data_IF_027053300046
#
_entry.id   IF_027053300046
#
_cell.length_a   1.000
_cell.length_b   1.000
_cell.length_c   1.000
_cell.angle_alpha   90.00
_cell.angle_beta   90.00
_cell.angle_gamma   90.00
#
_symmetry.space_group_name_H-M   'P 1'
#
loop_
_entity.id
_entity.type
_entity.pdbx_description
1 polymer ?
#
# COMPACT_ATOMS: atom_id res chain seq x y z
N UNK A 1 47.50 7.71 14.33
CA UNK A 1 46.21 7.51 14.47
C UNK A 1 45.70 6.16 14.57
N UNK A 2 44.74 5.60 15.65
CA UNK A 2 44.64 4.52 15.44
C UNK A 2 43.67 3.79 14.72
N UNK A 3 44.07 2.47 14.03
CA UNK A 3 43.42 1.71 13.06
C UNK A 3 41.60 1.69 13.16
N UNK A 4 40.92 2.47 12.00
CA UNK A 4 39.28 2.19 12.55
C UNK A 4 38.75 1.14 12.66
N UNK A 5 38.72 0.74 13.89
CA UNK A 5 38.06 -0.71 14.39
C UNK A 5 36.60 -0.91 13.72
N UNK A 6 35.81 -0.26 13.27
CA UNK A 6 34.58 -0.44 12.85
C UNK A 6 34.45 -0.96 10.95
N UNK A 7 36.04 -0.84 10.30
CA UNK A 7 35.88 -1.46 8.78
C UNK A 7 36.19 -2.96 9.36
N UNK A 8 36.61 -3.38 10.74
CA UNK A 8 37.26 -4.78 10.79
C UNK A 8 36.03 -5.67 11.65
N UNK A 9 35.03 -4.87 11.90
CA UNK A 9 33.84 -6.01 12.37
C UNK A 9 33.70 -6.76 11.63
N UNK A 10 33.09 -7.85 11.94
CA UNK A 10 32.56 -9.23 11.28
C UNK A 10 31.00 -9.22 10.85
N UNK A 11 31.02 -9.79 9.96
CA UNK A 11 29.73 -9.31 9.37
C UNK A 11 28.55 -10.31 9.99
N UNK A 12 29.18 -11.41 11.01
CA UNK A 12 28.07 -11.79 12.10
C UNK A 12 27.50 -10.45 13.61
N UNK A 13 28.68 -9.63 14.03
CA UNK A 13 28.45 -8.70 14.72
C UNK A 13 27.60 -7.53 13.80
N UNK A 14 27.97 -7.05 12.77
CA UNK A 14 26.90 -6.34 12.08
C UNK A 14 25.67 -6.73 11.93
N UNK A 15 25.27 -7.96 11.57
CA UNK A 15 23.92 -8.45 11.24
C UNK A 15 23.41 -8.42 12.13
N UNK A 16 23.39 -9.57 13.38
CA UNK A 16 22.62 -9.94 14.49
C UNK A 16 23.06 -8.67 15.85
N UNK A 17 23.84 -7.74 15.58
CA UNK A 17 23.73 -7.34 16.82
C UNK A 17 23.58 -5.67 16.58
N UNK A 18 23.81 -5.01 15.41
CA UNK A 18 23.87 -4.10 14.73
C UNK A 18 22.82 -3.67 13.44
N UNK A 19 22.86 -4.02 12.71
CA UNK A 19 21.62 -4.55 12.15
C UNK A 19 20.33 -4.35 12.43
N UNK A 20 19.96 -5.59 13.43
CA UNK A 20 18.67 -6.28 13.60
C UNK A 20 18.03 -5.26 14.73
N UNK A 21 19.16 -4.09 15.38
CA UNK A 21 18.28 -3.02 15.94
C UNK A 21 17.86 -1.85 15.76
N UNK A 22 19.11 -1.61 14.25
CA UNK A 22 18.57 -0.14 13.35
C UNK A 22 17.04 0.04 13.12
N UNK A 23 16.68 0.68 13.10
CA UNK A 23 15.33 1.43 12.12
C UNK A 23 15.85 1.27 10.48
N UNK A 24 14.71 1.42 9.66
CA UNK A 24 15.00 1.34 8.36
C UNK A 24 15.75 2.69 7.88
N UNK A 25 15.46 3.44 8.47
CA UNK A 25 16.25 4.75 7.94
C UNK A 25 17.38 4.77 8.74
N UNK A 26 18.15 4.42 9.60
CA UNK A 26 19.21 4.27 9.86
C UNK A 26 19.94 3.11 9.64
N UNK A 27 19.16 2.22 9.08
CA UNK A 27 19.79 0.52 7.97
C UNK A 27 20.21 1.58 6.53
N UNK A 28 19.28 2.35 6.33
CA UNK A 28 18.99 2.62 5.07
C UNK A 28 20.84 3.66 4.69
N UNK A 29 20.74 4.69 5.76
CA UNK A 29 21.71 5.54 6.01
C UNK A 29 23.52 4.20 6.15
N UNK A 30 23.13 3.33 7.27
CA UNK A 30 24.30 2.50 7.19
C UNK A 30 24.09 1.51 5.76
N UNK A 31 23.99 1.57 4.94
CA UNK A 31 23.99 0.76 3.52
C UNK A 31 24.32 2.21 2.70
N UNK A 32 24.04 3.44 3.06
CA UNK A 32 24.70 4.83 2.59
C UNK A 32 26.34 4.57 3.12
N UNK A 33 27.13 4.56 4.25
CA UNK A 33 28.23 4.45 4.73
C UNK A 33 29.17 4.07 3.51
N UNK A 34 29.44 2.38 2.53
CA UNK A 34 30.45 1.92 2.27
C UNK A 34 29.94 1.14 1.15
N UNK A 35 31.06 0.10 0.36
CA UNK A 35 30.03 -0.99 -0.58
C UNK A 35 29.44 -2.13 0.30
N UNK A 36 30.43 -2.73 1.52
CA UNK A 36 30.66 -3.93 2.40
C UNK A 36 29.49 -3.85 3.09
N UNK A 37 28.68 -2.59 3.83
CA UNK A 37 27.70 -2.47 4.49
C UNK A 37 26.48 -2.06 3.45
N UNK A 38 26.99 -2.06 2.37
CA UNK A 38 25.24 -1.43 1.45
C UNK A 38 25.17 -3.25 0.72
N UNK A 39 25.60 -3.92 1.12
CA UNK A 39 25.91 -5.67 0.86
C UNK A 39 25.11 -6.43 1.83
N UNK A 40 25.49 -5.86 3.36
CA UNK A 40 24.80 -6.42 4.62
C UNK A 40 23.38 -5.94 4.19
N UNK A 41 22.78 -4.63 3.75
CA UNK A 41 21.55 -4.32 3.82
C UNK A 41 20.47 -4.83 2.84
N UNK A 42 20.37 -5.86 2.40
CA UNK A 42 19.87 -6.40 1.42
C UNK A 42 18.36 -6.81 1.76
N UNK A 43 17.22 -6.93 0.57
CA UNK A 43 15.99 -6.75 1.42
C UNK A 43 15.72 -8.19 2.13
N UNK A 44 16.64 -9.27 2.32
CA UNK A 44 16.21 -10.31 3.13
C UNK A 44 16.36 -9.91 4.30
N UNK A 45 17.07 -9.07 5.35
CA UNK A 45 17.14 -8.65 6.39
C UNK A 45 16.92 -7.49 7.22
N UNK A 46 15.47 -7.14 6.26
CA UNK A 46 14.68 -6.01 7.20
C UNK A 46 13.86 -7.09 7.54
N UNK A 47 13.82 -8.27 8.00
CA UNK A 47 12.95 -8.87 8.99
C UNK A 47 12.35 -8.16 10.25
N UNK A 48 11.23 -8.27 10.46
CA UNK A 48 10.57 -8.14 11.58
C UNK A 48 10.24 -6.79 11.79
N UNK A 49 10.77 -5.69 10.99
CA UNK A 49 9.91 -4.45 11.03
C UNK A 49 8.43 -4.45 10.36
N UNK A 50 7.64 -3.62 11.08
CA UNK A 50 5.96 -3.05 9.94
C UNK A 50 6.48 -2.53 8.95
N UNK A 51 4.83 -2.92 8.25
CA UNK A 51 5.53 -1.95 6.60
C UNK A 51 5.89 -0.48 7.02
N UNK A 52 6.21 0.31 6.43
CA UNK A 52 6.25 1.46 6.23
C UNK A 52 5.84 2.24 5.07
N UNK A 53 5.46 3.84 5.42
CA UNK A 53 4.50 4.44 4.39
C UNK A 53 5.00 5.72 3.48
N UNK A 54 5.27 5.05 2.20
CA UNK A 54 6.13 6.06 1.15
C UNK A 54 5.12 7.14 1.57
N UNK A 55 5.72 8.21 1.49
CA UNK A 55 4.67 9.42 1.84
C UNK A 55 5.83 10.57 0.88
N UNK A 56 4.52 11.68 -0.04
CA UNK A 56 5.59 12.70 -0.65
C UNK A 56 6.34 13.38 0.51
N UNK A 57 7.43 14.53 0.17
CA UNK A 57 7.57 15.72 1.09
C UNK A 57 5.90 16.60 1.75
N UNK A 58 6.30 17.31 2.67
CA UNK A 58 5.45 17.78 3.14
C UNK A 58 4.40 18.81 2.12
N UNK A 59 3.68 18.83 1.72
CA UNK A 59 3.12 19.73 0.86
C UNK A 59 3.50 21.25 1.24
N UNK A 60 4.16 22.14 -0.25
CA UNK A 60 4.41 23.48 -0.06
C UNK A 60 2.77 23.91 -0.02
N UNK A 61 2.78 25.35 0.49
CA UNK A 61 1.30 25.85 -0.26
C UNK A 61 1.64 26.60 -1.47
N UNK A 62 2.33 26.09 -2.35
CA UNK A 62 2.09 26.53 -4.04
C UNK A 62 2.26 25.47 -4.53
N UNK A 63 2.40 23.76 -4.22
CA UNK A 63 2.77 22.94 -4.70
C UNK A 63 1.37 22.26 -5.39
N UNK A 64 1.65 22.47 -6.89
CA UNK A 64 0.55 21.86 -8.37
C UNK A 64 -0.01 20.36 -7.41
N UNK A 65 -1.14 20.33 -7.13
CA UNK A 65 -1.34 19.15 -6.54
C UNK A 65 -1.82 17.82 -7.86
N UNK A 66 -0.49 16.65 -7.67
CA UNK A 66 -0.60 15.81 -8.45
C UNK A 66 -0.48 14.54 -7.94
N UNK A 67 -0.40 13.10 -8.54
CA UNK A 67 -0.92 12.17 -8.29
C UNK A 67 1.01 11.54 -8.55
N UNK A 68 1.81 12.05 -9.37
CA UNK A 68 3.13 12.10 -9.49
C UNK A 68 4.11 12.62 -8.37
N UNK A 69 5.29 12.18 -8.38
CA UNK A 69 6.50 12.39 -7.11
C UNK A 69 6.86 13.33 -7.93
N UNK A 70 7.11 14.54 -7.77
CA UNK A 70 7.96 15.54 -8.43
C UNK A 70 9.18 15.33 -8.45
N UNK A 71 9.87 15.41 -7.69
CA UNK A 71 11.47 14.96 -7.02
C UNK A 71 11.94 13.58 -6.82
N UNK A 72 12.91 13.54 -6.06
CA UNK A 72 13.93 12.28 -5.66
C UNK A 72 13.18 12.26 -4.51
N UNK A 73 13.21 13.43 -3.38
CA UNK A 73 12.77 13.06 -2.39
C UNK A 73 11.77 12.49 -1.46
N UNK A 74 11.63 11.55 -0.87
CA UNK A 74 10.33 10.76 -0.41
C UNK A 74 10.37 10.92 1.26
N UNK A 75 9.40 11.14 1.87
CA UNK A 75 9.53 10.46 3.07
C UNK A 75 9.01 9.11 3.29
N UNK A 76 9.61 8.37 4.51
CA UNK A 76 9.14 6.69 4.66
C UNK A 76 8.56 7.16 6.25
N UNK A 77 7.33 7.27 6.73
CA UNK A 77 6.93 7.06 7.90
C UNK A 77 6.66 5.76 8.36
N UNK A 78 6.67 5.66 9.61
CA UNK A 78 7.23 4.64 10.15
C UNK A 78 6.20 4.45 11.42
N UNK A 79 5.00 3.90 11.24
CA UNK A 79 4.04 3.53 12.68
C UNK A 79 4.45 3.39 13.76
N UNK A 80 5.76 2.98 13.79
CA UNK A 80 6.41 2.56 15.37
C UNK A 80 6.94 3.70 15.54
N UNK A 81 7.01 4.64 15.78
CA UNK A 81 7.42 6.05 16.17
C UNK A 81 6.55 7.00 15.83
N UNK A 82 5.92 7.16 14.90
CA UNK A 82 5.28 8.47 14.24
C UNK A 82 5.86 8.82 13.36
N UNK A 83 7.46 8.93 12.99
CA UNK A 83 8.38 9.82 12.12
C UNK A 83 8.65 9.58 11.10
N UNK A 84 8.67 10.67 10.11
CA UNK A 84 9.35 10.67 8.61
C UNK A 84 10.93 10.32 8.59
N UNK A 85 11.44 9.91 7.60
CA UNK A 85 12.49 9.72 7.81
C UNK A 85 12.84 10.13 6.18
N UNK A 86 13.58 11.08 5.81
CA UNK A 86 13.51 11.41 4.25
C UNK A 86 15.04 10.46 3.51
N UNK A 87 14.51 10.41 2.45
CA UNK A 87 15.17 9.67 1.69
C UNK A 87 15.64 9.90 -0.01
N UNK A 88 16.23 9.85 -0.39
CA UNK A 88 16.65 10.14 -1.72
C UNK A 88 16.05 8.90 -3.13
N UNK A 89 14.99 8.88 -3.75
CA UNK A 89 14.77 7.58 -4.45
C UNK A 89 14.63 8.26 -6.09
N UNK A 90 15.46 8.73 -6.87
CA UNK A 90 15.70 9.51 -8.04
C UNK A 90 14.93 8.34 -9.12
N UNK A 91 14.48 7.09 -8.71
CA UNK A 91 13.45 6.40 -9.82
C UNK A 91 11.99 6.73 -9.28
N UNK A 92 11.74 7.43 -8.62
CA UNK A 92 10.82 8.24 -8.56
C UNK A 92 10.14 9.18 -9.12
N UNK A 93 10.96 10.22 -9.45
CA UNK A 93 11.12 11.40 -10.29
C UNK A 93 10.20 11.38 -11.24
N UNK A 94 8.94 11.75 -11.20
CA UNK A 94 8.05 12.14 -12.23
C UNK A 94 7.07 10.96 -12.50
N UNK A 95 7.04 10.04 -11.74
CA UNK A 95 6.28 8.84 -11.66
C UNK A 95 5.49 8.74 -10.62
N UNK A 96 4.47 7.92 -10.89
CA UNK A 96 3.11 7.50 -10.17
C UNK A 96 3.48 5.48 -9.65
N UNK A 97 3.41 5.94 -8.82
CA UNK A 97 3.57 4.26 -7.93
C UNK A 97 1.90 3.90 -7.98
N UNK A 98 2.23 2.96 -8.65
CA UNK A 98 0.85 2.03 -9.29
C UNK A 98 0.45 0.59 -8.65
N UNK A 99 1.46 0.21 -7.95
CA UNK A 99 1.93 -1.54 -6.79
C UNK A 99 3.14 -1.12 -5.85
N UNK A 100 2.56 -1.34 -4.70
CA UNK A 100 3.40 -2.28 -3.91
C UNK A 100 3.11 -3.63 -3.87
N UNK A 101 4.79 -4.68 -3.87
CA UNK A 101 4.88 -5.74 -3.35
C UNK A 101 5.39 -6.14 -2.16
N UNK A 102 5.23 -7.28 -1.42
CA UNK A 102 6.14 -7.37 -0.67
C UNK A 102 7.38 -8.17 -1.28
N UNK A 103 8.79 -8.05 -0.18
CA UNK A 103 10.04 -7.89 -0.59
C UNK A 103 10.32 -6.28 -1.42
N UNK A 104 9.82 -4.97 -1.50
CA UNK A 104 10.23 -4.12 -1.20
C UNK A 104 9.74 -3.72 -2.75
N UNK A 105 9.77 -4.28 -3.59
CA UNK A 105 8.94 -4.38 -5.11
C UNK A 105 8.02 -3.38 -5.01
N UNK A 106 8.41 -1.74 -5.74
CA UNK A 106 7.42 -0.98 -6.26
C UNK A 106 7.42 -1.27 -7.51
N UNK A 107 5.65 -1.24 -8.41
CA UNK A 107 5.41 -0.73 -9.74
C UNK A 107 5.38 0.82 -10.12
N UNK A 108 5.97 1.44 -11.16
CA UNK A 108 5.81 2.36 -11.05
C UNK A 108 5.64 2.89 -12.70
N UNK A 109 4.48 4.46 -13.20
CA UNK A 109 4.08 4.83 -14.50
C UNK A 109 4.59 5.63 -14.50
N UNK A 110 5.43 6.12 -15.42
CA UNK A 110 5.94 7.87 -15.72
C UNK A 110 4.90 8.24 -16.90
N UNK A 111 4.39 9.75 -16.95
CA UNK A 111 3.81 10.20 -17.63
C UNK A 111 3.92 9.72 -19.25
N UNK A 112 5.04 9.93 -19.54
CA UNK A 112 5.16 9.37 -21.22
C UNK A 112 4.85 7.69 -21.50
N UNK A 113 4.11 6.41 -20.29
CA UNK A 113 3.67 5.68 -20.20
C UNK A 113 4.45 4.29 -20.16
N UNK A 114 6.24 4.86 -19.49
CA UNK A 114 6.56 4.48 -19.43
C UNK A 114 6.57 3.41 -18.05
N UNK A 115 6.71 1.82 -18.00
CA UNK A 115 6.69 1.07 -16.84
C UNK A 115 7.85 0.71 -16.27
N UNK A 116 7.61 0.85 -15.15
CA UNK A 116 9.33 0.31 -14.24
C UNK A 116 9.11 -0.45 -12.96
N UNK A 117 9.31 -1.59 -12.59
CA UNK A 117 9.40 -2.36 -11.76
C UNK A 117 10.80 -2.19 -11.02
N UNK A 118 10.95 -1.97 -9.47
CA UNK A 118 12.46 -1.54 -9.20
C UNK A 118 12.19 -1.99 -7.64
N UNK A 119 13.16 -1.88 -6.99
CA UNK A 119 13.37 -2.33 -5.23
C UNK A 119 14.09 -0.98 -4.72
N UNK A 120 13.63 -0.04 -4.14
CA UNK A 120 14.62 0.88 -3.52
C UNK A 120 15.90 0.66 -2.79
N UNK A 121 15.95 -0.52 -2.06
CA UNK A 121 16.32 -1.42 -1.25
C UNK A 121 17.68 -2.33 -1.97
N UNK A 122 17.83 -2.53 -3.33
CA UNK A 122 18.07 -3.46 -3.86
C UNK A 122 19.28 -2.65 -5.18
N UNK A 123 20.51 -2.91 -5.13
CA UNK A 123 21.47 -2.65 -5.72
C UNK A 123 21.24 -2.49 -7.07
N UNK A 124 20.23 -3.41 -7.88
CA UNK A 124 20.07 -3.89 -9.19
C UNK A 124 19.14 -2.92 -9.16
N UNK A 125 19.40 -2.08 -11.06
CA UNK A 125 18.66 -1.66 -11.95
C UNK A 125 16.95 -1.44 -11.97
N UNK A 126 16.58 -0.49 -12.43
CA UNK A 126 15.29 -0.81 -12.67
C UNK A 126 14.94 -2.03 -13.70
N UNK A 127 13.72 -2.75 -13.28
CA UNK A 127 13.17 -3.72 -14.87
C UNK A 127 12.21 -2.28 -15.66
N UNK A 128 12.66 -2.40 -16.92
CA UNK A 128 11.58 -1.92 -17.49
C UNK A 128 10.73 -2.70 -17.74
N UNK A 129 9.70 -2.46 -17.89
CA UNK A 129 8.07 -3.47 -18.57
C UNK A 129 7.57 -2.59 -19.83
N UNK A 130 7.18 -3.36 -20.56
CA UNK A 130 6.76 -2.96 -22.03
C UNK A 130 5.68 -1.40 -21.60
N UNK A 131 5.88 -0.80 -22.11
CA UNK A 131 4.93 0.53 -22.11
C UNK A 131 3.58 0.06 -22.00
N UNK A 132 2.95 1.49 -21.05
CA UNK A 132 1.57 0.94 -21.08
C UNK A 132 0.28 1.12 -22.43
N UNK A 133 0.82 1.84 -23.33
CA UNK A 133 0.28 1.94 -24.86
C UNK A 133 0.51 1.23 -25.55
N UNK A 134 1.21 0.25 -25.13
CA UNK A 134 1.49 -1.51 -26.13
C UNK A 134 0.50 -2.37 -25.67
N UNK A 135 0.20 -2.15 -24.82
CA UNK A 135 -0.63 -3.49 -24.27
C UNK A 135 -1.75 -3.33 -24.97
N UNK A 136 -2.33 -4.16 -25.14
CA UNK A 136 -3.84 -4.86 -26.22
C UNK A 136 -5.38 -3.94 -25.38
N UNK A 137 -5.96 -3.41 -25.80
CA UNK A 137 -7.09 -2.79 -24.97
C UNK A 137 -6.60 -1.22 -24.53
N UNK A 138 -5.78 -0.90 -24.13
CA UNK A 138 -5.68 0.48 -23.44
C UNK A 138 -5.93 1.76 -24.46
N UNK A 139 -6.82 2.26 -23.75
CA UNK A 139 -7.10 3.61 -24.90
C UNK A 139 -6.90 5.05 -24.59
N UNK A 140 -5.75 5.55 -24.89
CA UNK A 140 -5.10 6.60 -24.73
C UNK A 140 -6.05 7.77 -24.83
N UNK A 141 -7.26 7.25 -23.80
CA UNK A 141 -7.94 8.98 -22.82
C UNK A 141 -7.07 9.44 -21.95
N UNK A 142 -6.18 10.36 -22.19
CA UNK A 142 -5.42 11.37 -20.82
C UNK A 142 -5.85 12.35 -21.52
N UNK A 143 -7.43 12.38 -20.87
CA UNK A 143 -8.20 13.86 -20.70
C UNK A 143 -7.30 14.43 -19.93
N UNK A 144 -7.08 15.85 -20.21
CA UNK A 144 -6.35 16.32 -19.17
C UNK A 144 -7.47 17.15 -17.95
N UNK A 145 -8.39 16.80 -17.54
CA UNK A 145 -9.42 16.92 -16.98
C UNK A 145 -9.77 15.42 -16.02
N UNK A 146 -9.49 15.71 -14.68
CA UNK A 146 -10.09 14.91 -13.53
C UNK A 146 -10.32 13.59 -14.07
N UNK A 147 -9.64 12.84 -13.91
CA UNK A 147 -10.01 10.92 -14.15
C UNK A 147 -10.87 10.43 -13.13
N UNK A 148 -12.49 10.77 -13.38
CA UNK A 148 -13.37 10.65 -12.64
C UNK A 148 -13.83 8.84 -12.83
N UNK A 149 -13.12 7.88 -13.18
CA UNK A 149 -13.07 6.72 -13.84
C UNK A 149 -11.96 6.01 -13.49
N UNK A 150 -11.99 5.70 -11.78
CA UNK A 150 -11.19 4.59 -11.41
C UNK A 150 -10.89 3.19 -11.90
N UNK A 151 -9.95 2.52 -12.14
CA UNK A 151 -10.22 1.22 -12.56
C UNK A 151 -10.73 0.92 -11.24
N UNK A 152 -11.57 0.39 -10.91
CA UNK A 152 -12.32 -0.38 -9.95
C UNK A 152 -12.26 -1.67 -9.34
N UNK A 153 -10.56 -1.89 -9.63
CA UNK A 153 -10.10 -3.53 -10.05
C UNK A 153 -9.04 -3.48 -8.68
N UNK A 154 -9.13 -4.20 -7.86
CA UNK A 154 -8.15 -4.82 -7.28
C UNK A 154 -7.79 -5.74 -7.89
N UNK A 155 -6.16 -6.15 -7.64
CA UNK A 155 -5.96 -7.99 -7.68
C UNK A 155 -5.25 -8.62 -7.31
N UNK A 156 -4.83 -9.90 -7.12
CA UNK A 156 -4.01 -10.34 -6.28
C UNK A 156 -4.12 -12.02 -7.06
N UNK A 157 -2.66 -12.54 -6.61
CA UNK A 157 -1.93 -13.60 -7.11
C UNK A 157 -1.73 -14.99 -5.78
N UNK A 158 -2.72 -15.91 -6.45
CA UNK A 158 -2.52 -16.76 -5.40
C UNK A 158 -3.15 -18.47 -6.14
N UNK A 159 -2.52 -19.68 -5.64
CA UNK A 159 -2.62 -20.88 -6.42
C UNK A 159 -2.07 -21.10 -7.62
N UNK A 160 -1.31 -20.39 -8.34
CA UNK A 160 -1.19 -20.02 -9.83
C UNK A 160 -2.28 -19.07 -10.76
N UNK A 161 -3.41 -18.55 -10.11
CA UNK A 161 -4.21 -18.04 -10.46
C UNK A 161 -4.18 -16.60 -10.11
N UNK A 162 -4.73 -15.25 -11.27
CA UNK A 162 -4.63 -14.26 -10.71
C UNK A 162 -6.05 -13.71 -10.52
N UNK A 163 -6.51 -13.17 -9.57
CA UNK A 163 -7.82 -12.81 -9.28
C UNK A 163 -7.98 -11.21 -9.20
N UNK A 164 -9.08 -10.59 -9.38
CA UNK A 164 -9.75 -9.75 -9.30
C UNK A 164 -11.07 -9.49 -8.63
N UNK A 165 -11.20 -8.04 -7.93
CA UNK A 165 -12.16 -7.97 -7.29
C UNK A 165 -12.87 -7.03 -8.20
N UNK A 166 -14.06 -6.24 -8.31
CA UNK A 166 -14.29 -5.13 -9.15
C UNK A 166 -15.13 -4.53 -8.31
N UNK A 167 -15.53 -3.02 -7.68
CA UNK A 167 -15.82 -2.23 -6.72
C UNK A 167 -17.03 -2.54 -6.69
N UNK A 168 -17.76 -3.17 -7.44
CA UNK A 168 -19.25 -3.38 -7.49
C UNK A 168 -19.19 -4.59 -6.38
N UNK A 169 -18.33 -5.93 -6.18
CA UNK A 169 -17.99 -6.68 -5.18
C UNK A 169 -18.08 -7.92 -6.24
N UNK A 170 -18.59 -8.16 -6.95
CA UNK A 170 -17.90 -10.05 -8.13
C UNK A 170 -16.32 -9.89 -8.24
N UNK A 171 -15.64 -11.04 -7.88
CA UNK A 171 -14.99 -11.38 -7.97
C UNK A 171 -14.70 -12.21 -9.42
N UNK A 172 -13.52 -12.23 -10.02
CA UNK A 172 -13.50 -12.53 -11.26
C UNK A 172 -11.83 -13.68 -11.22
N UNK A 173 -11.35 -14.36 -12.12
CA UNK A 173 -10.46 -14.98 -12.20
C UNK A 173 -10.07 -14.77 -13.64
N UNK A 174 -8.77 -14.43 -13.59
CA UNK A 174 -8.45 -13.72 -15.11
C UNK A 174 -7.35 -15.17 -15.40
N UNK A 175 -8.16 -15.55 -16.75
CA UNK A 175 -7.23 -16.77 -17.49
C UNK A 175 -6.46 -16.08 -18.95
N UNK A 176 -5.45 -16.90 -19.68
CA UNK A 176 -5.08 -16.81 -20.63
C UNK A 176 -4.05 -15.69 -20.76
N UNK A 177 -3.83 -15.35 -19.74
CA UNK A 177 -2.34 -14.52 -19.55
C UNK A 177 -1.20 -14.41 -21.13
N UNK A 178 -1.28 -15.74 -20.96
CA UNK A 178 -0.38 -16.33 -21.99
C UNK A 178 -0.47 -16.33 -23.77
N UNK A 179 -2.03 -15.78 -23.27
CA UNK A 179 -2.87 -15.86 -24.94
C UNK A 179 -3.78 -14.72 -24.70
N UNK A 180 -4.66 -14.78 -25.02
CA UNK A 180 -6.05 -13.64 -25.02
C UNK A 180 -6.88 -13.36 -23.55
N UNK A 181 -6.38 -12.53 -22.88
CA UNK A 181 -6.75 -12.79 -21.65
C UNK A 181 -8.23 -12.50 -21.72
N UNK A 182 -8.79 -13.25 -20.57
CA UNK A 182 -10.45 -12.95 -20.11
C UNK A 182 -10.66 -13.32 -18.85
N UNK A 183 -11.80 -12.79 -18.16
CA UNK A 183 -11.93 -12.84 -16.58
C UNK A 183 -13.54 -14.13 -17.23
N UNK A 184 -13.12 -14.60 -15.79
CA UNK A 184 -14.55 -15.61 -15.48
C UNK A 184 -15.00 -14.91 -14.11
N UNK A 185 -15.99 -15.09 -13.96
CA UNK A 185 -17.12 -15.12 -12.62
C UNK A 185 -16.68 -15.53 -11.95
N UNK A 186 -15.98 -15.72 -10.36
CA UNK A 186 -16.26 -16.79 -9.80
C UNK A 186 -17.50 -16.87 -8.64
N UNK A 187 -18.03 -15.54 -8.23
CA UNK A 187 -18.98 -15.86 -6.93
C UNK A 187 -19.66 -14.32 -7.51
N UNK A 188 -21.01 -14.19 -7.32
CA UNK A 188 -21.90 -12.83 -7.56
C UNK A 188 -21.43 -11.77 -6.27
N UNK A 189 -22.42 -10.81 -6.23
CA UNK A 189 -22.16 -9.81 -5.36
C UNK A 189 -22.03 -9.99 -4.28
N UNK A 190 -21.68 -8.94 -3.19
CA UNK A 190 -21.46 -9.29 -1.79
C UNK A 190 -23.24 -9.71 -1.00
N UNK A 191 -23.22 -10.30 -0.12
CA UNK A 191 -24.70 -10.57 0.87
C UNK A 191 -25.19 -8.77 1.28
N UNK A 192 -24.71 -7.95 1.01
CA UNK A 192 -24.99 -7.11 2.02
C UNK A 192 -25.17 -5.72 1.05
N UNK A 193 -24.32 -5.87 -0.06
CA UNK A 193 -24.60 -4.73 -0.89
C UNK A 193 -25.37 -3.41 -1.07
N UNK A 194 -26.53 -3.51 -0.09
CA UNK A 194 -27.43 -2.41 -0.37
C UNK A 194 -27.05 -1.34 0.42
N UNK A 195 -26.31 -1.62 1.53
CA UNK A 195 -26.33 -0.90 2.67
C UNK A 195 -24.41 0.23 2.52
N UNK A 196 -24.13 0.06 1.67
CA UNK A 196 -22.55 0.14 1.81
C UNK A 196 -22.12 1.03 0.66
N UNK A 197 -21.80 2.50 0.77
CA UNK A 197 -20.61 3.20 -0.02
C UNK A 197 -19.17 2.88 -0.06
N UNK A 198 -18.83 1.25 0.24
CA UNK A 198 -18.12 1.07 0.65
C UNK A 198 -16.94 0.47 -0.81
N UNK A 199 -15.75 0.52 -0.38
CA UNK A 199 -14.58 0.26 -1.03
C UNK A 199 -14.06 -1.12 -1.05
N UNK A 200 -13.18 -2.15 -2.06
CA UNK A 200 -13.17 -3.70 -1.92
C UNK A 200 -11.70 -3.92 -2.77
N UNK A 201 -11.12 -4.62 -1.36
CA UNK A 201 -10.00 -4.97 -1.50
C UNK A 201 -9.42 -6.79 -1.64
N UNK A 202 -8.78 -6.74 -2.64
CA UNK A 202 -8.49 -8.41 -2.78
C UNK A 202 -7.23 -8.90 -2.19
N UNK A 203 -6.88 -9.71 -1.37
CA UNK A 203 -6.05 -10.02 -1.15
C UNK A 203 -5.65 -12.19 -0.71
N UNK A 204 -4.17 -12.63 -1.29
CA UNK A 204 -4.36 -13.77 -0.46
C UNK A 204 -4.03 -13.33 0.70
N UNK A 205 -3.88 -14.59 1.91
CA UNK A 205 -3.78 -15.02 3.22
C UNK A 205 -3.94 -16.21 3.24
N UNK A 206 -2.48 -17.12 3.97
CA UNK A 206 -2.18 -18.41 4.46
C UNK A 206 -3.31 -19.45 2.91
N UNK A 207 -2.85 -18.65 1.84
CA UNK A 207 -3.18 -19.38 1.07
C UNK A 207 -5.26 -19.43 0.65
N UNK A 208 -5.51 -18.88 1.80
CA UNK A 208 -7.05 -18.33 0.99
C UNK A 208 -7.18 -16.84 0.72
N UNK A 209 -7.85 -16.96 -0.20
CA UNK A 209 -8.57 -15.69 -0.82
C UNK A 209 -9.48 -15.03 -0.31
N UNK A 210 -8.97 -13.75 0.05
CA UNK A 210 -10.08 -12.63 1.39
C UNK A 210 -10.25 -11.47 0.22
N UNK A 211 -11.27 -10.94 0.75
CA UNK A 211 -12.00 -10.03 0.12
C UNK A 211 -12.50 -9.23 1.10
N UNK A 212 -11.93 -7.40 1.23
CA UNK A 212 -12.57 -6.81 2.40
C UNK A 212 -13.28 -5.79 1.81
N UNK A 213 -14.51 -4.98 2.77
CA UNK A 213 -15.13 -4.72 2.70
C UNK A 213 -14.70 -3.70 3.46
N UNK A 214 -14.26 -2.15 2.99
CA UNK A 214 -14.14 -1.21 3.54
C UNK A 214 -15.45 0.08 3.64
N UNK A 215 -16.02 0.08 5.00
CA UNK A 215 -17.33 1.19 5.54
C UNK A 215 -16.59 2.44 5.18
N UNK A 216 -16.88 3.28 4.57
CA UNK A 216 -16.82 5.11 4.68
C UNK A 216 -17.82 5.45 5.17
N UNK A 217 -17.80 6.77 5.81
CA UNK A 217 -18.68 7.77 6.03
C UNK A 217 -18.80 8.72 5.41
N UNK A 218 -19.35 9.94 4.62
CA UNK A 218 -19.17 11.16 3.83
C UNK A 218 -20.07 11.81 4.80
N UNK A 219 -19.43 13.18 5.39
CA UNK A 219 -20.79 14.37 5.49
C UNK A 219 -21.45 14.41 4.35
N UNK A 220 -23.14 13.93 4.82
CA UNK A 220 -23.97 14.52 3.76
C UNK A 220 -24.82 15.26 5.00
N UNK A 221 -24.79 16.56 4.61
CA UNK A 221 -26.13 17.32 5.15
C UNK A 221 -25.02 18.19 6.56
N UNK A 222 -24.56 19.61 6.01
CA UNK A 222 -23.93 20.58 7.16
C UNK A 222 -24.80 21.63 6.96
N UNK A 223 -26.06 21.58 7.05
CA UNK A 223 -26.07 23.75 6.48
C UNK A 223 -26.76 23.87 8.10
N UNK A 224 -26.42 23.29 8.95
CA UNK A 224 -26.33 23.77 10.36
C UNK A 224 -25.26 23.13 11.30
N UNK A 225 -24.19 23.69 11.11
CA UNK A 225 -23.48 23.88 12.71
C UNK A 225 -22.05 24.71 11.94
N UNK A 226 -22.29 25.67 13.38
CA UNK A 226 -21.24 26.83 13.07
C UNK A 226 -20.03 26.56 14.06
N UNK A 227 -19.41 25.38 13.23
CA UNK A 227 -18.47 25.03 13.82
C UNK A 227 -16.40 25.37 13.03
N UNK A 228 -15.88 26.07 13.94
CA UNK A 228 -14.75 26.90 13.45
C UNK A 228 -13.57 25.50 12.76
N UNK A 229 -13.82 24.64 12.40
CA UNK A 229 -13.21 24.10 11.96
C UNK A 229 -13.92 22.92 10.53
N UNK A 230 -14.00 24.03 9.64
CA UNK A 230 -14.96 23.23 8.30
C UNK A 230 -13.95 22.22 7.41
N UNK A 231 -14.65 20.76 6.84
CA UNK A 231 -14.19 20.25 6.04
C UNK A 231 -13.57 18.99 6.89
N UNK A 232 -13.77 18.25 7.51
CA UNK A 232 -13.22 17.14 7.47
C UNK A 232 -14.34 15.89 6.58
N UNK A 233 -12.59 15.05 5.67
CA UNK A 233 -12.72 13.91 4.61
C UNK A 233 -13.64 13.13 4.88
N UNK A 234 -13.79 11.99 4.09
CA UNK A 234 -14.32 10.84 4.47
C UNK A 234 -13.54 9.77 4.93
N UNK A 235 -14.05 9.21 6.23
CA UNK A 235 -13.86 8.51 7.11
C UNK A 235 -14.31 7.43 7.46
N UNK A 236 -12.77 6.55 7.53
CA UNK A 236 -13.52 4.80 7.71
C UNK A 236 -14.39 4.62 9.26
N UNK A 237 -15.42 3.74 9.23
CA UNK A 237 -15.52 3.52 10.18
C UNK A 237 -15.58 1.90 10.59
N UNK A 238 -15.15 0.95 9.45
CA UNK A 238 -15.02 -0.56 9.71
C UNK A 238 -14.96 -1.21 8.59
N UNK A 239 -14.48 -2.42 8.49
CA UNK A 239 -14.40 -3.88 7.83
C UNK A 239 -15.13 -4.28 8.28
N UNK A 240 -15.36 -5.13 6.83
CA UNK A 240 -15.82 -6.40 7.00
C UNK A 240 -14.58 -7.59 5.99
N UNK A 241 -14.69 -8.65 6.52
CA UNK A 241 -13.31 -9.73 5.59
C UNK A 241 -14.30 -10.56 5.73
N UNK A 242 -14.17 -11.83 4.19
CA UNK A 242 -15.06 -12.85 3.72
C UNK A 242 -13.64 -13.48 3.07
N UNK A 243 -13.66 -14.87 3.32
CA UNK A 243 -13.16 -15.71 2.40
C UNK A 243 -14.12 -16.19 1.54
N UNK A 244 -13.49 -16.33 0.78
CA UNK A 244 -13.89 -17.03 -0.42
C UNK A 244 -13.67 -18.50 -0.33
N UNK A 245 -14.59 -19.44 -0.34
CA UNK A 245 -14.65 -21.01 0.05
C UNK A 245 -15.10 -21.39 -1.35
N UNK A 246 -14.26 -22.35 -2.00
CA UNK A 246 -14.44 -22.81 -3.48
C UNK A 246 -15.19 -24.00 -2.84
N UNK A 247 -16.16 -23.75 -4.30
CA UNK A 247 -17.34 -25.42 -4.05
C UNK A 247 -18.04 -25.16 -5.55
N UNK A 248 -19.04 -25.85 -4.90
CA UNK A 248 -20.06 -26.21 -5.77
C UNK A 248 -21.31 -25.86 -5.79
N UNK A 249 -21.74 -24.30 -5.22
CA UNK A 249 -21.38 -23.44 -5.46
C UNK A 249 -20.60 -22.63 -4.41
N UNK A 250 -19.09 -21.88 -5.31
CA UNK A 250 -19.03 -21.09 -4.23
C UNK A 250 -19.68 -20.11 -3.59
N UNK A 251 -18.59 -19.99 -2.15
CA UNK A 251 -19.64 -19.32 -0.92
C UNK A 251 -18.32 -18.68 0.18
N UNK A 252 -19.37 -17.06 0.51
CA UNK A 252 -18.79 -16.35 1.37
C UNK A 252 -18.69 -17.28 2.67
N UNK A 253 -17.64 -16.33 3.23
CA UNK A 253 -17.59 -16.96 4.76
C UNK A 253 -16.64 -15.85 5.13
N UNK A 254 -17.83 -14.96 6.23
CA UNK A 254 -17.34 -13.49 7.61
C UNK A 254 -16.37 -14.25 8.22
N UNK A 255 -15.10 -13.68 7.98
CA UNK A 255 -14.05 -13.81 9.29
C UNK A 255 -13.89 -12.71 10.31
N UNK A 256 -14.12 -13.48 11.72
CA UNK A 256 -14.08 -12.14 12.57
C UNK A 256 -12.70 -12.75 13.29
N UNK A 257 -11.86 -13.44 12.85
CA UNK A 257 -10.59 -13.67 13.27
C UNK A 257 -9.61 -13.55 12.56
N UNK A 258 -8.38 -13.21 12.41
CA UNK A 258 -7.40 -13.21 10.90
C UNK A 258 -6.14 -14.33 11.98
N UNK A 259 -6.90 -14.80 12.99
CA UNK A 259 -5.71 -15.33 14.45
C UNK A 259 -4.47 -14.18 14.55
N UNK A 260 -3.25 -15.21 14.01
CA UNK A 260 -1.92 -14.21 14.42
C UNK A 260 -1.74 -13.50 12.74
N UNK A 261 -2.82 -12.76 11.99
CA UNK A 261 -1.77 -12.32 10.59
C UNK A 261 -2.72 -10.37 11.07
N UNK A 262 -1.98 -10.20 10.37
CA UNK A 262 -2.20 -8.18 10.19
C UNK A 262 -2.66 -8.61 8.62
N UNK A 263 -3.68 -7.32 8.39
CA UNK A 263 -3.83 -6.95 6.85
C UNK A 263 -3.54 -5.45 6.71
N UNK A 264 -2.61 -5.52 5.44
CA UNK A 264 -2.58 -3.93 4.80
C UNK A 264 -3.21 -3.63 3.54
N UNK A 265 -4.25 -2.75 3.53
CA UNK A 265 -4.36 -2.19 2.41
C UNK A 265 -4.99 -0.78 2.32
N UNK A 266 -4.59 -0.44 1.12
CA UNK A 266 -4.34 1.32 0.45
C UNK A 266 -4.94 1.51 -0.75
N UNK A 267 -3.99 2.69 -1.27
CA UNK A 267 -4.57 3.34 -2.56
C UNK A 267 -3.90 2.18 -3.71
N UNK A 268 -3.19 1.54 -3.37
CA UNK A 268 -2.44 0.29 -4.38
C UNK A 268 -1.80 -0.54 -4.05
N UNK A 269 -2.63 -1.32 -2.62
CA UNK A 269 -1.42 -2.06 -2.32
C UNK A 269 -2.88 -2.72 -1.04
N UNK A 270 -2.68 -4.05 -1.50
CA UNK A 270 -3.37 -4.72 -0.20
C UNK A 270 -2.86 -6.46 -0.29
N UNK A 271 -2.29 -6.64 0.97
CA UNK A 271 -1.23 -7.80 1.71
C UNK A 271 -1.27 -8.37 2.97
N UNK A 272 -1.37 -9.35 2.86
CA UNK A 272 -1.31 -10.06 4.70
C UNK A 272 0.04 -10.48 4.70
N UNK A 273 0.42 -10.04 6.24
CA UNK A 273 1.40 -10.65 7.37
C UNK A 273 1.55 -10.90 8.53
N UNK A 274 2.27 -12.38 8.69
CA UNK A 274 1.83 -13.21 9.96
C UNK A 274 2.87 -11.67 11.29
N UNK A 275 1.73 -11.10 12.04
CA UNK A 275 1.86 -10.40 13.12
C UNK A 275 3.18 -10.74 14.31
N UNK A 276 3.12 -12.00 14.76
CA UNK A 276 4.50 -12.27 15.39
C UNK A 276 5.50 -12.04 15.07
N UNK A 277 5.19 -12.23 13.42
CA UNK A 277 6.87 -11.70 12.80
C UNK A 277 7.50 -10.44 13.11
N UNK A 278 7.14 -9.56 13.76
CA UNK A 278 6.89 -8.10 13.33
C UNK A 278 6.71 -7.19 14.36
N UNK A 279 7.21 -7.07 15.27
CA UNK A 279 7.87 -5.69 16.87
C UNK A 279 7.08 -5.04 16.29
N UNK A 280 5.52 -4.99 17.23
CA UNK A 280 4.47 -3.87 17.29
C UNK A 280 3.74 -4.44 16.66
N UNK A 281 3.45 -5.10 15.55
CA UNK A 281 2.43 -5.78 14.59
C UNK A 281 1.27 -6.39 15.32
N UNK A 282 -0.18 -6.12 15.40
CA UNK A 282 -0.93 -6.59 16.08
C UNK A 282 -1.80 -7.35 15.38
N UNK A 283 -1.74 -8.55 16.24
CA UNK A 283 -2.56 -9.42 15.14
C UNK A 283 -4.04 -8.90 15.34
N UNK A 284 -4.69 -9.62 14.65
CA UNK A 284 -6.47 -9.69 13.58
C UNK A 284 -6.76 -8.18 14.21
N UNK A 285 -5.87 -7.30 12.93
CA UNK A 285 -5.80 -5.84 12.80
C UNK A 285 -5.91 -5.75 11.25
N UNK A 286 -6.35 -4.72 11.12
CA UNK A 286 -6.36 -4.28 9.40
C UNK A 286 -5.73 -2.89 9.78
N UNK A 287 -4.46 -2.44 9.08
CA UNK A 287 -3.81 -1.54 9.02
C UNK A 287 -4.13 -1.14 7.32
N UNK A 288 -4.62 0.28 7.68
CA UNK A 288 -5.41 1.04 6.33
C UNK A 288 -4.87 2.21 5.93
N UNK A 289 -4.66 2.46 4.45
CA UNK A 289 -4.46 4.21 4.09
C UNK A 289 -5.72 4.48 3.31
N UNK A 290 -5.61 6.13 3.21
CA UNK A 290 -6.65 6.57 2.33
C UNK A 290 -6.79 6.65 1.03
N UNK A 291 -7.52 5.78 0.28
CA UNK A 291 -7.61 5.63 -0.73
C UNK A 291 -7.97 6.97 -1.86
N UNK A 292 -8.16 8.41 -1.05
CA UNK A 292 -8.38 9.50 -2.28
C UNK A 292 -9.78 9.22 -2.70
N UNK A 293 -10.87 8.39 -1.98
CA UNK A 293 -11.89 8.79 -2.59
C UNK A 293 -13.11 9.89 -2.67
N UNK A 294 -12.39 10.63 -1.80
CA UNK A 294 -13.24 12.26 -2.00
C UNK A 294 -12.58 12.88 -3.13
N UNK A 295 -11.10 12.67 -3.30
CA UNK A 295 -10.51 13.14 -4.25
C UNK A 295 -11.01 13.47 -5.22
N UNK A 296 -11.24 11.88 -6.05
CA UNK A 296 -12.19 11.08 -7.39
C UNK A 296 -13.43 11.91 -7.28
N UNK A 297 -14.35 12.03 -6.10
CA UNK A 297 -15.49 13.01 -6.32
C UNK A 297 -15.19 13.99 -6.33
N UNK A 298 -14.18 15.02 -6.58
CA UNK A 298 -13.84 16.10 -6.65
C UNK A 298 -13.97 16.85 -5.25
N UNK A 299 -13.44 16.36 -4.30
CA UNK A 299 -13.26 16.66 -3.45
C UNK A 299 -11.57 17.61 -3.44
N UNK A 300 -11.46 18.63 -2.47
CA UNK A 300 -9.87 19.20 -2.56
C UNK A 300 -9.65 18.62 -1.03
N UNK A 301 -9.97 17.45 -0.45
CA UNK A 301 -9.34 16.74 0.32
C UNK A 301 -8.91 15.51 0.40
N UNK A 302 -8.08 15.17 1.64
CA UNK A 302 -8.08 13.61 1.36
C UNK A 302 -6.26 13.50 1.59
N UNK A 303 -6.17 12.11 1.51
CA UNK A 303 -5.18 11.28 2.13
C UNK A 303 -4.90 11.35 3.70
N UNK A 304 -5.78 11.48 4.36
CA UNK A 304 -5.83 11.72 5.78
C UNK A 304 -6.13 10.17 6.59
N UNK A 305 -7.14 9.35 6.02
CA UNK A 305 -7.78 8.23 6.52
C UNK A 305 -6.78 7.46 6.66
N UNK A 306 -6.32 7.17 7.73
CA UNK A 306 -4.95 6.17 8.09
C UNK A 306 -5.50 5.59 9.30
N UNK A 307 -5.16 4.58 9.51
CA UNK A 307 -5.91 4.04 10.81
C UNK A 307 -5.31 2.46 11.22
N UNK A 308 -5.36 1.60 12.05
CA UNK A 308 -5.64 0.59 12.56
C UNK A 308 -6.79 0.17 13.00
N UNK A 309 -7.43 -0.72 12.48
CA UNK A 309 -8.67 -1.31 12.77
C UNK A 309 -8.60 -2.48 13.82
N UNK A 310 -9.40 -2.81 15.25
CA UNK A 310 -9.43 -4.39 15.43
C UNK A 310 -10.77 -4.75 15.04
N UNK A 311 -10.08 -6.16 14.27
CA UNK A 311 -11.21 -7.11 13.77
C UNK A 311 -12.30 -7.31 14.91
N UNK A 312 -11.68 -7.43 16.19
CA UNK A 312 -12.01 -8.16 17.49
C UNK A 312 -13.77 -7.05 17.85
N UNK A 313 -13.18 -5.84 18.03
CA UNK A 313 -14.09 -5.22 18.88
C UNK A 313 -14.57 -4.00 17.81
N UNK A 314 -13.96 -4.30 16.36
CA UNK A 314 -14.39 -3.00 15.58
C UNK A 314 -13.68 -1.60 15.92
N UNK A 315 -12.96 -1.42 17.06
CA UNK A 315 -12.30 -0.09 17.62
C UNK A 315 -11.54 0.09 16.51
N UNK A 316 -10.63 1.56 16.18
CA UNK A 316 -10.09 2.55 15.18
C UNK A 316 -9.05 3.01 16.28
N UNK A 317 -8.05 2.84 15.99
CA UNK A 317 -6.97 4.01 16.22
C UNK A 317 -6.18 4.34 15.42
N UNK A 318 -6.50 5.54 15.15
CA UNK A 318 -6.24 6.89 14.34
C UNK A 318 -4.87 6.98 14.05
N UNK A 319 -4.47 7.67 13.44
CA UNK A 319 -2.88 8.25 13.13
C UNK A 319 -3.06 9.48 12.57
N UNK A 320 -2.39 10.56 12.96
CA UNK A 320 -2.49 11.72 11.63
C UNK A 320 -1.07 12.28 11.42
N UNK A 321 -1.10 12.55 9.65
CA UNK A 321 0.01 12.57 9.02
C UNK A 321 -0.24 12.97 7.76
N UNK A 322 0.24 14.12 7.58
CA UNK A 322 0.69 15.10 8.31
C UNK A 322 -0.58 16.00 8.69
N UNK A 323 -0.50 16.25 10.11
CA UNK A 323 -1.80 16.84 10.85
C UNK A 323 -2.25 18.00 10.45
N UNK A 324 -1.32 18.89 9.56
CA UNK A 324 -1.84 20.44 8.87
C UNK A 324 -2.33 20.18 7.36
N UNK A 325 -1.87 18.84 6.84
CA UNK A 325 -2.09 18.71 5.37
C UNK A 325 -3.87 18.85 4.86
N UNK A 326 -4.57 19.72 4.36
CA UNK A 326 -5.87 19.34 3.73
C UNK A 326 -5.59 18.29 3.00
N UNK A 327 -4.66 18.12 2.08
CA UNK A 327 -4.38 16.87 1.34
C UNK A 327 -3.38 16.28 0.73
N UNK A 328 -3.29 15.18 0.84
CA UNK A 328 -1.55 14.08 0.73
C UNK A 328 -1.60 14.12 -0.61
N UNK A 329 -0.48 14.23 -1.46
CA UNK A 329 -0.77 13.53 -2.75
C UNK A 329 0.77 13.60 -3.46
N UNK A 330 1.06 12.72 -3.85
CA UNK A 330 0.46 11.68 -3.76
C UNK A 330 0.21 10.75 -2.54
N UNK A 331 -1.03 9.73 -2.64
CA UNK A 331 -1.54 9.41 -1.04
C UNK A 331 -0.57 8.48 -0.65
N UNK A 332 -0.19 8.51 0.53
CA UNK A 332 0.42 7.30 1.03
C UNK A 332 0.32 6.08 0.60
N UNK A 333 1.58 4.83 0.55
CA UNK A 333 1.64 4.01 -0.30
C UNK A 333 2.26 2.84 0.54
N UNK A 334 1.71 1.95 0.65
CA UNK A 334 2.42 0.90 2.01
C UNK A 334 3.52 0.10 1.19
N UNK A 335 4.79 0.09 1.88
CA UNK A 335 6.16 -0.45 1.88
C UNK A 335 6.60 -1.46 2.55
N UNK A 336 6.12 -2.41 1.88
CA UNK A 336 6.91 -3.97 2.78
C UNK A 336 8.11 -4.58 2.29
N UNK A 337 9.19 -3.98 2.54
CA UNK A 337 10.50 -4.70 2.60
C UNK A 337 10.95 -6.10 2.70
N UNK A 338 9.52 -6.48 3.74
CA UNK A 338 9.76 -8.18 4.15
C UNK A 338 9.64 -9.49 3.08
N UNK A 339 10.36 -10.17 2.69
CA UNK A 339 10.15 -10.68 1.23
C UNK A 339 8.70 -11.81 1.81
N UNK A 340 8.14 -12.39 1.33
CA UNK A 340 6.87 -13.31 1.53
C UNK A 340 7.36 -14.62 2.46
N UNK A 341 6.73 -14.60 3.01
CA UNK A 341 6.89 -16.31 3.86
C UNK A 341 7.04 -17.23 2.89
N UNK A 342 7.63 -18.30 2.93
CA UNK A 342 8.11 -18.95 2.08
C UNK A 342 7.18 -20.07 2.41
#
# INVERSE_FOLDING_TARGET
MEPNYWSTLSEDVLENEILSKLCFADLYRFGGVCKPWKSLCGPLKFRNHLPWLIVPPPPSINSNKTMVYQDENVGFYSLCDGKVYKAKIPQLCNRRICASFLGGWLMTIHENSEVQLFNPLSTRPPLNLPPLDKFPGVQRKFKKQVCFEFPKLFYTGTRGNFYAVHASGPVVVIHGLDTIPYAERLISDHPERSNLAGLTYILESAGDLLVLFRSVVGHKGAEEANDEYPHWPHKTVGFKVLKLEFGSPNRWVELKTLGDRALFVGYNSSFSLLASTFSGCKPNHIYFTDNLWGYFQGQHFGGQDFGIFNLEDGSIQKFLYPPDAILVLPPPIWFAANPPSS
#
